data_IF_441840794383
#
_entry.id   IF_441840794383
#
_cell.length_a   1.000
_cell.length_b   1.000
_cell.length_c   1.000
_cell.angle_alpha   90.00
_cell.angle_beta   90.00
_cell.angle_gamma   90.00
#
_symmetry.space_group_name_H-M   'P 1'
#
loop_
_entity.id
_entity.type
_entity.pdbx_description
1 polymer ?
#
# COMPACT_ATOMS: atom_id res chain seq x y z
N UNK A 1 -0.25 -0.79 -16.19
CA UNK A 1 0.81 -2.46 -16.04
C UNK A 1 1.41 -2.19 -14.25
N UNK A 2 1.29 -3.50 -13.88
CA UNK A 2 1.50 -3.36 -12.02
C UNK A 2 3.11 -2.97 -12.29
N UNK A 3 4.16 -3.31 -13.20
CA UNK A 3 5.89 -3.45 -13.43
C UNK A 3 5.96 -2.16 -14.77
N UNK A 4 7.19 -1.69 -14.17
CA UNK A 4 7.36 -0.85 -15.41
C UNK A 4 8.48 -1.84 -16.20
N UNK A 5 9.11 -2.75 -15.95
CA UNK A 5 9.87 -3.64 -16.46
C UNK A 5 9.54 -4.74 -15.34
N UNK A 6 9.70 -5.28 -16.35
CA UNK A 6 9.66 -6.86 -16.25
C UNK A 6 10.40 -8.35 -16.81
N UNK A 7 11.61 -8.97 -16.34
CA UNK A 7 12.19 -9.52 -16.53
C UNK A 7 11.75 -11.10 -16.00
N UNK A 8 10.93 -12.21 -16.57
CA UNK A 8 11.08 -13.38 -16.18
C UNK A 8 12.06 -14.38 -15.92
N UNK A 9 12.31 -15.08 -14.87
CA UNK A 9 13.09 -15.98 -14.27
C UNK A 9 13.24 -17.01 -15.48
N UNK A 10 14.55 -17.09 -16.00
CA UNK A 10 14.70 -18.04 -17.08
C UNK A 10 16.53 -19.08 -16.46
N UNK A 11 15.72 -20.08 -16.63
CA UNK A 11 17.28 -21.07 -16.46
C UNK A 11 17.78 -21.42 -17.69
N UNK A 12 19.31 -21.21 -17.71
CA UNK A 12 19.82 -21.81 -19.02
C UNK A 12 20.96 -23.12 -18.59
N UNK A 13 20.17 -24.13 -19.21
CA UNK A 13 20.84 -25.12 -18.45
C UNK A 13 22.52 -26.02 -19.39
N UNK A 14 22.74 -25.00 -20.34
CA UNK A 14 24.09 -24.80 -21.03
C UNK A 14 24.92 -24.67 -20.18
N UNK A 15 25.19 -23.54 -19.14
CA UNK A 15 25.79 -22.53 -18.28
C UNK A 15 25.74 -22.64 -16.82
N UNK A 16 24.69 -23.78 -16.78
CA UNK A 16 24.33 -23.57 -15.29
C UNK A 16 24.12 -22.40 -14.39
N UNK A 17 23.23 -21.27 -15.76
CA UNK A 17 22.96 -19.98 -15.03
C UNK A 17 21.35 -19.55 -14.85
N UNK A 18 21.02 -19.16 -13.60
CA UNK A 18 19.60 -18.70 -13.24
C UNK A 18 19.80 -17.43 -13.26
N UNK A 19 18.98 -17.07 -14.61
CA UNK A 19 18.22 -15.63 -14.38
C UNK A 19 17.24 -15.16 -13.31
N UNK A 20 17.48 -14.39 -12.65
CA UNK A 20 16.08 -14.52 -11.11
C UNK A 20 15.28 -13.20 -12.36
N UNK A 21 14.02 -12.84 -11.38
CA UNK A 21 13.29 -12.59 -12.15
C UNK A 21 13.61 -10.71 -11.66
N UNK A 22 13.14 -10.17 -12.41
CA UNK A 22 13.61 -8.88 -11.88
C UNK A 22 11.95 -8.05 -12.78
N UNK A 23 12.32 -7.08 -11.11
CA UNK A 23 10.94 -6.06 -11.30
C UNK A 23 11.44 -4.59 -10.60
N UNK A 24 10.77 -3.97 -11.58
CA UNK A 24 10.43 -2.25 -11.10
C UNK A 24 9.67 -1.63 -10.81
N UNK A 25 9.31 -1.30 -9.85
CA UNK A 25 8.43 -0.61 -9.59
C UNK A 25 7.71 0.67 -9.78
N UNK A 26 7.35 1.50 -10.51
CA UNK A 26 7.54 3.10 -10.98
C UNK A 26 6.35 3.66 -10.12
N UNK A 27 6.98 4.53 -9.34
CA UNK A 27 6.37 5.27 -8.32
C UNK A 27 5.04 6.16 -8.68
N UNK A 28 4.83 6.57 -10.54
CA UNK A 28 4.32 7.15 -11.22
C UNK A 28 3.02 6.23 -11.85
N UNK A 29 3.21 5.02 -11.57
CA UNK A 29 2.10 3.81 -11.84
C UNK A 29 1.60 3.83 -10.29
N UNK A 30 2.31 3.62 -9.29
CA UNK A 30 1.96 3.26 -7.63
C UNK A 30 1.14 4.41 -7.31
N UNK A 31 1.15 5.43 -7.93
CA UNK A 31 0.74 7.11 -7.14
C UNK A 31 -1.00 6.36 -8.18
N UNK A 32 -0.98 6.54 -9.91
CA UNK A 32 -2.02 6.39 -10.66
C UNK A 32 -2.91 5.16 -9.91
N UNK A 33 -2.54 4.17 -9.24
CA UNK A 33 -3.33 2.93 -8.84
C UNK A 33 -3.56 3.53 -7.44
N UNK A 34 -3.16 3.64 -6.68
CA UNK A 34 -3.81 4.42 -5.46
C UNK A 34 -4.84 5.57 -5.76
N UNK A 35 -4.45 6.43 -6.45
CA UNK A 35 -5.70 7.30 -7.06
C UNK A 35 -6.69 6.48 -7.79
N UNK A 36 -6.81 6.23 -8.44
CA UNK A 36 -8.18 4.97 -9.18
C UNK A 36 -8.63 4.02 -8.10
N UNK A 37 -8.31 3.52 -6.65
CA UNK A 37 -8.72 3.03 -5.61
C UNK A 37 -9.79 4.07 -5.01
N UNK A 38 -8.78 5.09 -4.67
CA UNK A 38 -9.44 6.30 -4.11
C UNK A 38 -10.75 7.00 -4.42
N UNK A 39 -10.81 7.00 -5.87
CA UNK A 39 -11.81 7.09 -6.76
C UNK A 39 -13.15 6.54 -6.74
N UNK A 40 -12.54 5.29 -7.20
CA UNK A 40 -13.58 4.03 -6.68
C UNK A 40 -14.44 4.55 -5.27
N UNK A 41 -13.19 4.26 -4.59
CA UNK A 41 -13.90 4.65 -2.65
C UNK A 41 -14.90 5.46 -2.74
N UNK A 42 -14.20 6.78 -3.10
CA UNK A 42 -15.02 8.00 -2.84
C UNK A 42 -16.88 8.17 -3.37
N UNK A 43 -17.01 7.14 -4.44
CA UNK A 43 -18.42 7.31 -5.04
C UNK A 43 -18.53 8.40 -6.13
N UNK A 44 -17.76 8.71 -6.39
CA UNK A 44 -17.58 9.76 -7.74
C UNK A 44 -17.45 9.09 -9.00
N UNK A 45 -18.52 9.06 -9.97
CA UNK A 45 -18.08 9.04 -11.14
C UNK A 45 -17.19 8.58 -11.82
N UNK A 46 -16.23 7.22 -12.13
CA UNK A 46 -15.30 7.24 -12.44
C UNK A 46 -15.17 6.23 -13.35
N UNK A 47 -14.17 5.79 -14.66
CA UNK A 47 -13.99 5.12 -15.41
C UNK A 47 -12.45 4.79 -15.60
N UNK A 48 -12.10 3.29 -15.54
CA UNK A 48 -11.01 2.81 -15.01
C UNK A 48 -10.43 2.08 -16.09
N UNK A 49 -8.99 2.42 -16.93
CA UNK A 49 -8.65 1.78 -17.93
C UNK A 49 -7.45 0.76 -17.54
N UNK A 50 -7.51 -0.33 -17.45
CA UNK A 50 -6.13 -0.89 -16.48
C UNK A 50 -5.90 -2.06 -17.22
N UNK A 51 -4.94 -2.71 -16.92
CA UNK A 51 -4.43 -4.07 -17.83
C UNK A 51 -5.39 -5.44 -16.57
N UNK A 52 -5.07 -6.50 -17.02
CA UNK A 52 -5.78 -7.25 -16.61
C UNK A 52 -5.40 -7.99 -15.11
N UNK A 53 -4.20 -7.66 -14.81
CA UNK A 53 -3.76 -7.99 -13.29
C UNK A 53 -4.18 -7.15 -12.27
N UNK A 54 -4.86 -6.12 -12.83
CA UNK A 54 -5.76 -5.42 -12.27
C UNK A 54 -6.98 -6.46 -11.10
N UNK A 55 -7.31 -7.27 -12.08
CA UNK A 55 -8.63 -8.59 -11.24
C UNK A 55 -7.70 -9.47 -9.83
N UNK A 56 -6.57 -8.99 -10.02
CA UNK A 56 -5.81 -9.37 -8.91
C UNK A 56 -5.67 -8.70 -7.79
N UNK A 57 -6.76 -9.12 -7.15
CA UNK A 57 -6.61 -8.20 -5.79
C UNK A 57 -5.69 -8.34 -4.53
N UNK A 58 -5.27 -7.41 -3.92
CA UNK A 58 -4.57 -7.99 -2.54
C UNK A 58 -4.90 -6.94 -1.56
N UNK A 59 -5.65 -7.52 -0.95
CA UNK A 59 -6.62 -6.95 0.40
C UNK A 59 -7.72 -6.87 0.10
N UNK A 60 -8.14 -6.77 1.38
CA UNK A 60 -10.30 -6.24 1.18
C UNK A 60 -10.55 -4.75 1.18
N UNK A 61 -11.21 -4.31 -0.12
CA UNK A 61 -11.07 -2.84 -0.32
C UNK A 61 -12.11 -1.97 0.94
N UNK A 62 -12.50 -3.10 2.10
CA UNK A 62 -12.78 -2.86 3.37
C UNK A 62 -11.99 -2.08 4.29
N UNK A 63 -10.65 -2.81 4.35
CA UNK A 63 -9.41 -2.61 5.01
C UNK A 63 -8.93 -1.38 4.75
N UNK A 64 -9.03 -0.75 3.35
CA UNK A 64 -8.37 0.34 3.00
C UNK A 64 -9.32 1.72 3.71
N UNK A 65 -11.07 1.01 3.28
CA UNK A 65 -11.79 1.75 3.54
C UNK A 65 -11.73 2.39 5.09
N UNK A 66 -11.39 1.32 5.73
CA UNK A 66 -11.54 1.03 7.57
C UNK A 66 -10.43 2.21 7.80
N UNK A 67 -9.22 2.22 7.44
CA UNK A 67 -8.11 2.80 7.61
C UNK A 67 -7.83 4.56 6.86
N UNK A 68 -9.21 5.15 6.49
CA UNK A 68 -8.89 6.22 5.52
C UNK A 68 -8.92 7.26 7.02
N UNK A 69 -8.73 8.05 7.10
CA UNK A 69 -8.81 9.14 8.10
C UNK A 69 -9.87 10.03 7.46
N UNK A 70 -10.75 10.15 8.31
CA UNK A 70 -11.88 11.31 8.10
C UNK A 70 -11.79 12.06 8.92
N UNK A 71 -11.70 13.61 8.90
CA UNK A 71 -11.61 14.65 9.48
C UNK A 71 -12.93 16.12 9.04
N UNK A 72 -13.46 16.43 10.31
CA UNK A 72 -14.17 17.47 9.78
C UNK A 72 -13.71 18.81 10.58
N UNK A 73 -13.58 19.80 9.64
CA UNK A 73 -13.87 21.09 10.96
C UNK A 73 -14.61 21.42 12.27
N UNK A 74 -14.22 21.16 13.35
CA UNK A 74 -14.78 21.10 14.48
C UNK A 74 -14.50 20.10 15.27
N UNK A 75 -14.00 18.75 14.86
CA UNK A 75 -14.30 17.64 15.37
C UNK A 75 -12.94 17.90 16.43
N UNK A 76 -13.22 17.72 17.80
CA UNK A 76 -12.60 17.28 18.85
C UNK A 76 -11.59 15.62 18.99
N UNK A 77 -10.22 15.98 18.47
CA UNK A 77 -9.56 14.60 18.22
C UNK A 77 -7.91 15.22 18.91
N UNK A 78 -6.86 14.99 19.79
CA UNK A 78 -5.72 15.36 20.14
C UNK A 78 -4.79 15.08 18.46
N UNK A 79 -4.13 15.79 18.87
CA UNK A 79 -3.46 15.98 17.63
C UNK A 79 -2.02 14.30 17.73
N UNK A 80 -1.69 14.20 18.39
CA UNK A 80 -1.33 12.70 18.70
C UNK A 80 -2.34 11.07 18.16
N UNK A 81 -3.28 11.70 18.37
CA UNK A 81 -3.90 10.26 17.46
C UNK A 81 -4.45 10.23 15.69
N UNK A 82 -4.52 11.78 15.52
CA UNK A 82 -4.34 11.85 13.86
C UNK A 82 -2.73 11.65 13.52
N UNK A 83 -2.13 11.87 14.27
CA UNK A 83 -0.64 11.22 14.03
C UNK A 83 -0.79 9.93 13.87
N UNK A 84 -1.16 9.33 15.23
CA UNK A 84 -1.13 7.51 14.77
C UNK A 84 -1.85 7.05 13.71
N UNK A 85 -3.12 7.31 13.55
CA UNK A 85 -4.14 7.56 12.19
C UNK A 85 -3.06 7.80 10.69
N UNK A 86 -2.34 8.52 10.45
CA UNK A 86 -1.34 8.68 9.23
C UNK A 86 -0.21 7.17 9.62
N UNK A 87 0.75 7.14 10.80
CA UNK A 87 1.34 6.01 10.71
C UNK A 87 0.81 4.94 10.71
N UNK A 88 -0.39 4.55 11.07
CA UNK A 88 -1.19 3.26 10.68
C UNK A 88 -1.86 2.95 9.03
N UNK A 89 -1.81 4.20 8.58
CA UNK A 89 -1.94 4.53 7.15
C UNK A 89 -0.92 4.67 6.31
N UNK A 90 0.04 3.85 7.06
CA UNK A 90 1.57 4.28 6.18
C UNK A 90 2.17 5.39 5.45
N UNK A 91 1.71 6.50 5.95
CA UNK A 91 2.22 7.56 5.79
C UNK A 91 3.53 7.66 6.80
N UNK A 92 4.69 8.32 5.75
CA UNK A 92 6.04 8.58 6.80
C UNK A 92 6.03 9.74 7.32
N UNK A 93 6.34 10.21 8.91
CA UNK A 93 6.73 11.27 9.10
C UNK A 93 8.40 11.73 8.43
N UNK A 94 8.18 13.10 7.45
CA UNK A 94 9.23 13.70 7.28
C UNK A 94 9.04 15.19 7.30
N UNK A 95 10.17 15.71 8.86
CA UNK A 95 9.59 16.82 8.78
C UNK A 95 10.70 17.94 8.22
N UNK A 96 11.28 17.88 6.97
CA UNK A 96 11.56 18.15 5.94
C UNK A 96 11.04 18.14 4.40
N UNK A 97 10.91 17.23 4.07
CA UNK A 97 10.13 17.47 2.83
C UNK A 97 8.63 16.68 2.63
N UNK A 98 7.69 17.03 2.51
CA UNK A 98 5.98 16.44 2.65
C UNK A 98 6.30 15.71 1.16
N UNK A 99 6.79 14.99 0.72
CA UNK A 99 6.39 14.10 -0.41
C UNK A 99 5.32 13.69 -0.61
N UNK A 100 4.86 12.79 -1.60
CA UNK A 100 3.49 11.87 -1.55
C UNK A 100 3.86 10.80 -1.15
N UNK A 101 2.63 10.56 0.44
CA UNK A 101 2.71 9.31 1.35
C UNK A 101 3.59 10.11 2.35
N UNK A 102 4.03 11.38 2.64
CA UNK A 102 4.85 11.91 4.03
C UNK A 102 3.67 12.59 4.28
N UNK A 103 3.77 13.08 5.72
CA UNK A 103 3.31 14.08 6.51
C UNK A 103 4.29 14.96 7.67
N UNK A 104 4.09 15.79 8.24
CA UNK A 104 5.60 16.76 9.06
C UNK A 104 3.94 17.37 9.94
N UNK A 105 4.80 17.80 11.28
CA UNK A 105 4.56 18.12 12.21
C UNK A 105 4.70 19.19 12.83
N UNK A 106 4.17 20.40 12.94
CA UNK A 106 4.84 21.94 13.13
C UNK A 106 3.98 22.83 14.49
N UNK A 107 4.49 22.52 15.27
CA UNK A 107 3.46 23.30 16.18
C UNK A 107 1.95 22.70 16.28
N UNK A 108 0.75 23.77 16.02
CA UNK A 108 -0.33 23.15 16.03
C UNK A 108 -0.72 22.87 14.74
N UNK A 109 0.21 22.65 13.23
CA UNK A 109 -0.14 22.04 12.43
C UNK A 109 0.23 21.28 11.94
N UNK A 110 -0.44 20.03 10.84
CA UNK A 110 -0.14 18.68 10.12
C UNK A 110 -0.06 18.82 8.62
N UNK A 111 0.83 19.15 8.20
CA UNK A 111 1.04 18.84 6.92
C UNK A 111 0.81 17.39 6.25
N UNK A 112 0.22 16.99 4.96
CA UNK A 112 0.07 15.87 4.69
C UNK A 112 -0.21 15.74 3.32
N UNK A 113 0.62 15.48 2.01
CA UNK A 113 0.50 14.75 0.46
C UNK A 113 -0.37 13.77 0.80
N UNK A 114 -1.27 13.39 0.40
CA UNK A 114 -1.56 12.20 -0.20
C UNK A 114 -1.18 11.27 -1.05
N UNK A 115 -0.70 10.17 -0.59
CA UNK A 115 0.48 9.28 -1.91
C UNK A 115 -0.34 9.37 -3.36
N UNK A 116 -1.80 9.57 -3.35
CA UNK A 116 -2.38 9.46 -4.16
C UNK A 116 -2.78 10.98 -5.45
N UNK A 117 -2.06 12.41 -4.56
CA UNK A 117 -2.11 13.76 -5.18
C UNK A 117 -0.75 13.91 -4.97
N UNK A 118 -0.97 15.33 -6.01
CA UNK A 118 -0.05 16.09 -5.64
C UNK A 118 -0.24 17.79 -4.62
N UNK A 119 -1.05 17.66 -4.12
CA UNK A 119 -1.89 18.67 -3.29
C UNK A 119 -1.44 18.25 -1.76
N UNK A 120 -0.81 19.07 -1.00
CA UNK A 120 -0.86 19.50 0.00
C UNK A 120 -2.21 19.95 1.44
N UNK A 121 -2.40 18.72 2.01
CA UNK A 121 -3.83 19.04 2.81
C UNK A 121 -2.84 19.32 4.32
N UNK A 122 -3.37 20.74 4.63
CA UNK A 122 -2.89 21.22 6.07
C UNK A 122 -3.80 21.38 6.90
N UNK A 123 -3.96 20.54 8.28
CA UNK A 123 -4.54 20.15 9.03
C UNK A 123 -4.29 21.42 10.27
N UNK A 124 -4.88 22.43 10.27
CA UNK A 124 -4.22 23.44 11.62
C UNK A 124 -5.07 23.20 12.89
N UNK A 125 -4.90 22.91 14.38
CA UNK A 125 -5.67 22.61 15.32
C UNK A 125 -5.23 23.71 16.15
N UNK A 126 -6.36 23.71 16.88
CA UNK A 126 -6.46 24.65 17.92
C UNK A 126 -6.63 24.01 19.76
N UNK A 127 -5.78 23.36 19.90
CA UNK A 127 -5.64 22.73 21.33
C UNK A 127 -6.22 21.67 20.90
N UNK A 128 -7.11 20.71 21.59
CA UNK A 128 -7.68 19.40 20.88
C UNK A 128 -8.78 19.59 19.94
N UNK A 129 -8.94 20.97 19.36
CA UNK A 129 -10.16 20.68 18.07
C UNK A 129 -9.19 21.24 16.42
N UNK A 130 -10.11 20.19 15.20
CA UNK A 130 -9.50 20.62 13.85
C UNK A 130 -10.23 21.90 13.45
N UNK A 131 -9.35 23.48 13.77
CA UNK A 131 -9.79 24.49 13.26
C UNK A 131 -10.07 24.73 11.97
N UNK A 132 -9.06 24.19 11.16
CA UNK A 132 -9.06 24.45 9.21
C UNK A 132 -8.40 23.35 9.18
N UNK A 133 -9.32 22.87 7.84
CA UNK A 133 -8.60 22.19 6.78
C UNK A 133 -8.27 22.74 5.62
N UNK A 134 -7.27 22.67 5.06
CA UNK A 134 -6.80 23.62 3.39
C UNK A 134 -5.92 22.55 2.58
N UNK A 135 -6.53 22.60 1.79
CA UNK A 135 -5.66 22.46 0.47
C UNK A 135 -4.89 23.61 -0.33
N UNK A 136 -3.68 23.04 -0.22
CA UNK A 136 -2.49 23.57 -0.69
C UNK A 136 -1.72 23.36 -2.34
N UNK A 137 -1.35 24.15 -2.74
CA UNK A 137 -0.29 24.18 -4.09
C UNK A 137 0.72 23.28 -3.24
N UNK A 138 1.71 22.06 -3.32
CA UNK A 138 2.89 21.45 -2.92
C UNK A 138 3.77 22.41 -3.00
N UNK A 139 4.72 23.42 -4.33
CA UNK A 139 5.22 23.54 -4.79
C UNK A 139 5.27 25.24 -3.89
N UNK A 140 4.29 26.19 -4.50
CA UNK A 140 4.08 27.73 -3.91
C UNK A 140 3.45 27.65 -2.26
N UNK A 141 3.11 26.44 -1.88
CA UNK A 141 1.93 26.18 -0.80
C UNK A 141 1.04 27.17 -0.59
N UNK A 142 0.89 27.91 -1.60
CA UNK A 142 -0.36 28.92 -2.07
C UNK A 142 -1.76 27.82 -1.46
N UNK A 143 -2.93 28.94 -0.60
CA UNK A 143 -4.22 28.25 -0.43
C UNK A 143 -4.97 28.42 -2.11
N UNK A 144 -5.22 26.83 -1.82
CA UNK A 144 -6.26 26.22 -3.24
C UNK A 144 -7.58 26.56 -3.12
N UNK A 145 -8.11 25.70 -1.76
CA UNK A 145 -9.41 25.75 -1.24
C UNK A 145 -9.56 25.51 0.26
N UNK A 146 -10.39 26.15 0.91
CA UNK A 146 -10.74 25.29 2.26
C UNK A 146 -12.03 24.80 2.28
N UNK A 147 -11.49 23.21 2.95
CA UNK A 147 -13.03 22.26 3.15
C UNK A 147 -13.26 22.04 4.77
N UNK A 148 -14.74 21.80 5.03
CA UNK A 148 -15.13 21.54 6.32
C UNK A 148 -15.01 19.87 6.83
N UNK A 149 -14.42 19.18 5.32
CA UNK A 149 -14.21 17.88 5.46
C UNK A 149 -13.24 17.30 4.58
N UNK A 150 -12.60 16.30 5.03
CA UNK A 150 -11.13 15.91 4.51
C UNK A 150 -11.71 14.32 4.13
N UNK A 151 -11.42 13.97 3.86
CA UNK A 151 -10.97 12.04 3.54
C UNK A 151 -9.31 11.61 2.77
N UNK A 152 -8.80 10.91 3.76
CA UNK A 152 -7.29 10.86 3.31
C UNK A 152 -7.47 9.33 3.61
N UNK A 153 -7.12 8.70 2.21
CA UNK A 153 -6.78 6.88 2.02
C UNK A 153 -5.60 6.65 2.43
N UNK A 154 -5.45 5.19 2.47
CA UNK A 154 -4.00 5.29 2.99
C UNK A 154 -2.96 5.48 2.00
N UNK A 155 -1.78 5.44 2.49
CA UNK A 155 -0.52 5.82 0.70
C UNK A 155 -0.18 4.31 0.63
N UNK A 156 -0.35 3.08 1.26
CA UNK A 156 0.52 1.68 0.37
C UNK A 156 -1.11 1.20 0.29
N UNK A 157 -1.11 0.38 -0.93
CA UNK A 157 -2.07 -0.87 -1.20
C UNK A 157 -2.46 -1.84 -0.42
N UNK A 158 -0.91 -2.17 -0.17
CA UNK A 158 -1.04 -3.38 0.70
C UNK A 158 -1.13 -3.34 2.07
N UNK A 159 -2.17 -3.16 2.83
CA UNK A 159 -2.67 -2.98 4.10
C UNK A 159 -3.08 -4.52 4.52
N UNK A 160 -2.23 -4.87 5.24
CA UNK A 160 -2.55 -6.42 5.69
C UNK A 160 -2.79 -5.89 7.03
N UNK A 161 -3.38 -6.47 7.41
CA UNK A 161 -3.79 -6.55 9.45
C UNK A 161 -3.15 -7.43 9.92
N UNK A 162 -2.27 -7.51 10.81
CA UNK A 162 -1.29 -8.72 11.54
C UNK A 162 -2.07 -10.29 11.73
N UNK A 163 -3.10 -10.02 11.97
CA UNK A 163 -3.95 -10.96 12.26
C UNK A 163 -4.03 -12.03 10.59
N UNK A 164 -4.51 -11.31 9.90
CA UNK A 164 -4.70 -11.68 8.60
C UNK A 164 -3.24 -12.53 7.79
N UNK A 165 -2.05 -11.34 8.32
CA UNK A 165 -1.01 -11.81 7.70
C UNK A 165 -0.20 -13.31 8.33
N UNK A 166 -0.21 -13.48 9.85
CA UNK A 166 -0.17 -14.34 10.39
C UNK A 166 -0.89 -15.74 9.67
N UNK A 167 -2.11 -15.41 9.64
CA UNK A 167 -3.15 -16.56 8.64
C UNK A 167 -2.66 -16.97 7.63
N UNK A 168 -2.24 -16.04 6.36
CA UNK A 168 -1.82 -16.16 5.19
C UNK A 168 -0.51 -16.72 5.48
N UNK A 169 0.34 -16.23 6.32
CA UNK A 169 2.08 -17.03 6.10
C UNK A 169 1.82 -18.41 6.54
N UNK A 170 1.08 -18.90 7.52
CA UNK A 170 0.61 -20.42 7.64
C UNK A 170 0.13 -20.88 6.72
N UNK A 171 -1.16 -20.71 6.14
CA UNK A 171 -1.64 -21.38 4.95
C UNK A 171 -0.56 -21.39 3.58
N UNK A 172 -0.03 -20.66 3.77
CA UNK A 172 1.38 -20.95 2.25
C UNK A 172 2.32 -21.70 2.89
N UNK A 173 2.62 -21.58 3.88
CA UNK A 173 3.94 -22.57 4.34
C UNK A 173 3.80 -23.91 4.36
N UNK A 174 1.92 -24.23 5.12
CA UNK A 174 0.80 -25.47 4.85
C UNK A 174 0.67 -26.42 3.35
N UNK A 175 0.40 -25.04 2.85
CA UNK A 175 0.53 -25.71 1.20
C UNK A 175 2.15 -26.11 0.47
N UNK A 176 3.19 -25.03 0.81
CA UNK A 176 4.37 -25.54 0.28
C UNK A 176 4.42 -26.91 0.83
N UNK A 177 4.49 -27.24 1.71
CA UNK A 177 4.57 -28.67 2.71
C UNK A 177 3.93 -29.92 1.80
N UNK A 178 2.81 -29.70 0.83
CA UNK A 178 2.02 -30.31 0.25
C UNK A 178 2.56 -30.65 -1.08
N UNK A 179 2.68 -29.28 -1.40
CA UNK A 179 3.34 -29.25 -2.34
C UNK A 179 5.01 -29.83 -3.37
N UNK A 180 5.59 -29.99 -2.47
CA UNK A 180 6.86 -29.74 -2.52
C UNK A 180 7.50 -31.79 -2.93
N UNK A 181 6.74 -32.43 -2.22
CA UNK A 181 6.70 -34.12 -2.52
C UNK A 181 6.40 -34.43 -4.14
N UNK A 182 5.21 -33.57 -4.73
CA UNK A 182 5.20 -33.27 -6.02
C UNK A 182 6.09 -33.44 -7.19
N UNK A 183 7.01 -32.49 -6.65
CA UNK A 183 8.49 -31.95 -7.68
C UNK A 183 9.54 -33.07 -7.63
N UNK A 184 10.40 -32.33 -9.03
CA UNK A 184 11.52 -33.29 -9.17
C UNK A 184 12.29 -32.19 -7.78
N UNK A 185 13.54 -32.89 -7.42
CA UNK A 185 14.57 -32.21 -6.57
C UNK A 185 14.73 -30.44 -6.92
N UNK A 186 14.75 -30.39 -8.23
CA UNK A 186 15.79 -29.00 -8.80
C UNK A 186 14.31 -27.81 -8.67
N UNK A 187 13.09 -28.13 -8.87
CA UNK A 187 11.68 -27.43 -8.88
C UNK A 187 11.81 -27.07 -7.14
N UNK A 188 11.97 -28.40 -6.49
CA UNK A 188 11.65 -28.28 -4.84
C UNK A 188 12.22 -27.44 -4.24
N UNK A 189 13.70 -27.41 -4.92
CA UNK A 189 15.04 -26.90 -4.06
C UNK A 189 14.27 -25.29 -4.62
N UNK A 190 14.01 -25.21 -5.36
CA UNK A 190 13.72 -23.47 -6.07
C UNK A 190 13.00 -22.78 -5.49
N UNK A 191 11.63 -23.80 -4.92
CA UNK A 191 10.03 -23.10 -4.74
C UNK A 191 10.37 -23.40 -3.37
N UNK A 192 10.95 -24.06 -2.34
CA UNK A 192 11.21 -24.00 -1.25
C UNK A 192 12.32 -22.98 -0.83
N UNK A 193 13.01 -22.45 -1.63
CA UNK A 193 14.06 -21.65 -1.05
C UNK A 193 13.34 -19.82 -1.52
N UNK A 194 12.64 -20.07 -2.49
CA UNK A 194 11.63 -18.80 -2.62
C UNK A 194 10.73 -18.21 -1.80
N UNK A 195 10.27 -19.32 -1.50
CA UNK A 195 8.64 -19.41 -0.95
C UNK A 195 9.19 -18.92 0.81
N UNK A 196 10.42 -19.52 1.54
CA UNK A 196 10.76 -18.66 2.57
C UNK A 196 11.51 -17.63 2.47
N UNK A 197 12.34 -16.99 1.51
CA UNK A 197 12.43 -15.88 1.21
C UNK A 197 11.52 -14.75 1.46
N UNK A 198 10.49 -15.30 0.87
CA UNK A 198 8.99 -14.41 0.42
C UNK A 198 8.09 -13.90 1.96
N UNK A 199 8.10 -16.03 2.46
CA UNK A 199 7.62 -15.76 4.29
C UNK A 199 8.19 -14.72 4.85
N UNK A 200 9.71 -15.12 4.58
CA UNK A 200 9.87 -13.90 5.83
C UNK A 200 9.90 -12.26 5.42
N UNK A 201 10.32 -11.57 3.84
CA UNK A 201 9.64 -10.79 3.66
C UNK A 201 8.69 -10.15 3.85
N UNK A 202 7.70 -10.89 3.85
CA UNK A 202 5.86 -11.08 4.24
C UNK A 202 5.73 -10.92 6.20
N UNK A 203 6.43 -11.38 6.66
CA UNK A 203 6.78 -11.68 8.61
C UNK A 203 7.26 -10.57 9.01
N UNK A 204 8.45 -9.66 8.04
CA UNK A 204 8.99 -8.76 8.29
C UNK A 204 8.33 -7.24 8.19
N UNK A 205 8.60 -6.98 6.81
CA UNK A 205 7.82 -5.85 5.83
C UNK A 205 6.27 -5.79 5.93
N UNK A 206 5.38 -7.08 6.12
CA UNK A 206 4.16 -6.88 5.39
C UNK A 206 4.06 -7.03 3.88
N UNK A 207 5.10 -7.29 3.12
CA UNK A 207 5.10 -7.52 1.67
C UNK A 207 6.12 -8.34 1.18
N UNK A 208 6.17 -8.73 0.18
CA UNK A 208 7.18 -9.27 -0.57
C UNK A 208 7.29 -9.35 -2.07
N UNK A 209 7.93 -9.35 -3.15
CA UNK A 209 7.96 -9.11 -4.63
C UNK A 209 7.08 -10.13 -5.25
N UNK A 210 6.12 -9.69 -6.20
CA UNK A 210 5.26 -10.89 -6.81
C UNK A 210 4.17 -11.47 -5.74
N UNK A 211 3.72 -10.46 -4.58
CA UNK A 211 2.69 -10.46 -3.21
C UNK A 211 1.10 -11.28 -3.72
N UNK A 212 1.27 -11.01 -4.94
CA UNK A 212 -0.13 -11.39 -6.04
C UNK A 212 -0.30 -12.63 -5.82
N UNK A 213 0.67 -13.20 -6.07
CA UNK A 213 0.98 -14.85 -6.30
C UNK A 213 0.55 -15.61 -4.94
N UNK A 214 0.37 -14.94 -3.92
CA UNK A 214 -0.11 -14.85 -2.31
C UNK A 214 -1.53 -14.85 -1.85
N UNK A 215 -2.38 -13.82 -3.30
CA UNK A 215 -3.39 -12.91 -2.73
C UNK A 215 -4.42 -13.64 -2.27
N UNK A 216 -4.68 -14.99 -2.80
CA UNK A 216 -5.58 -16.32 -2.15
C UNK A 216 -5.66 -16.64 -0.47
N UNK A 217 -4.07 -16.34 -0.21
CA UNK A 217 -3.98 -16.86 1.28
C UNK A 217 -4.60 -15.36 2.00
N UNK A 218 -4.65 -14.41 1.91
CA UNK A 218 -4.63 -12.65 2.21
C UNK A 218 -6.14 -12.78 2.24
N UNK A 219 -6.88 -13.11 1.38
CA UNK A 219 -8.30 -12.69 0.98
C UNK A 219 -9.28 -14.24 1.15
N UNK A 220 -8.52 -15.35 1.25
CA UNK A 220 -9.27 -16.33 2.01
C UNK A 220 -10.33 -17.38 0.91
N UNK A 221 -9.45 -16.60 -0.38
CA UNK A 221 -10.54 -17.54 -1.57
C UNK A 221 -9.84 -19.14 -1.74
N UNK A 222 -11.08 -19.38 -2.09
CA UNK A 222 -10.56 -20.92 -2.66
C UNK A 222 -9.70 -20.95 -3.44
N UNK A 223 -8.81 -22.29 -3.96
CA UNK A 223 -8.71 -22.61 -5.14
C UNK A 223 -9.29 -22.62 -6.28
N UNK A 224 -9.14 -21.80 -7.22
CA UNK A 224 -10.51 -22.29 -8.73
C UNK A 224 -9.81 -23.82 -9.44
#
# INVERSE_FOLDING_TARGET
SYYDYYQPESYLPQTDTYIEKDTQINEKIEKLRLESTAMLLSGEPTIIVSTVSCIYSLGNPQDWEDLAITLNTGDEIKRNEIIRRFVDARYERNDTEVAPGNFRVKGDTIDVTPAYSEDLVRISMFGDEVEKITILDHVSLKEKKKVSKMKIYPAKHYLIAKDVRKKAVKSIRDELKKRLPELNELEKQRLEMRTKYDLEMIEELGYCSGIENYSRHFDGRKTG
#
